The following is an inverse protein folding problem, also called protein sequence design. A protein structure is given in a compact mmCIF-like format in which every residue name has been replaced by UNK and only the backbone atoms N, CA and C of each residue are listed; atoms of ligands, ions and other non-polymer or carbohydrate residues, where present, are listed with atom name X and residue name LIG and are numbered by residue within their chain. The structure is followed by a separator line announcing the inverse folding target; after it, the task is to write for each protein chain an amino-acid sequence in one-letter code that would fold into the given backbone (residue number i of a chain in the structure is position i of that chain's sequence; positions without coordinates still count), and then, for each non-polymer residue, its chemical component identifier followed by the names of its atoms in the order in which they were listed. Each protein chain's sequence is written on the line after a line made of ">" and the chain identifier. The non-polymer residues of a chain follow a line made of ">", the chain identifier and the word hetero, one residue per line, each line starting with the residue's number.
data_IF_016840130224
#
_entry.id   IF_016840130224
#
_cell.length_a   1.000
_cell.length_b   1.000
_cell.length_c   1.000
_cell.angle_alpha   90.00
_cell.angle_beta   90.00
_cell.angle_gamma   90.00
#
_symmetry.space_group_name_H-M   'P 1'
#
loop_
_entity.id
_entity.type
_entity.pdbx_description
1 polymer ?
#
# COMPACT_ATOMS: atom_id res chain seq x y z
N UNK A 1 2.79 5.13 -10.28
CA UNK A 1 1.56 6.20 -10.42
C UNK A 1 0.41 5.35 -9.13
N UNK A 2 -0.15 6.27 -8.39
CA UNK A 2 -1.39 6.17 -7.56
C UNK A 2 -2.48 7.04 -8.29
N UNK A 3 -3.30 6.23 -8.73
CA UNK A 3 -4.93 7.11 -9.64
C UNK A 3 -5.46 7.71 -8.38
N UNK A 4 -5.54 7.16 -6.46
CA UNK A 4 -6.52 8.14 -5.76
C UNK A 4 -5.45 9.21 -5.57
N UNK A 5 -4.15 8.96 -5.57
CA UNK A 5 -3.44 10.72 -5.17
C UNK A 5 -3.81 11.49 -5.89
N UNK A 6 -3.35 11.33 -7.42
CA UNK A 6 -3.78 11.42 -8.67
C UNK A 6 -5.25 12.69 -8.45
N UNK A 7 -6.32 12.08 -8.29
CA UNK A 7 -7.79 12.35 -7.98
C UNK A 7 -7.39 13.38 -6.64
N UNK A 8 -6.85 12.91 -5.76
CA UNK A 8 -7.06 14.02 -4.27
C UNK A 8 -5.97 15.41 -5.02
N UNK A 9 -4.96 15.06 -6.12
CA UNK A 9 -4.35 16.10 -6.20
C UNK A 9 -5.59 17.22 -6.98
N UNK A 10 -6.06 17.08 -7.57
CA UNK A 10 -6.97 16.98 -8.42
C UNK A 10 -8.49 17.60 -8.11
N UNK A 11 -8.92 17.15 -7.00
CA UNK A 11 -9.58 18.04 -6.09
C UNK A 11 -9.22 18.80 -5.34
N UNK A 12 -8.01 19.17 -4.90
CA UNK A 12 -7.44 20.06 -3.96
C UNK A 12 -7.81 21.18 -5.11
N UNK A 13 -7.24 21.16 -6.23
CA UNK A 13 -6.90 22.17 -7.26
C UNK A 13 -8.46 22.65 -7.66
N UNK A 14 -9.65 21.52 -7.91
CA UNK A 14 -11.03 22.18 -7.96
C UNK A 14 -11.43 22.86 -7.50
N UNK A 15 -11.26 22.63 -5.54
CA UNK A 15 -11.30 23.62 -4.65
C UNK A 15 -10.82 25.03 -4.66
N UNK A 16 -10.04 24.96 -5.46
CA UNK A 16 -9.58 26.53 -5.25
C UNK A 16 -9.46 27.02 -6.39
N UNK A 17 -9.60 26.58 -7.42
CA UNK A 17 -10.32 27.07 -8.93
C UNK A 17 -11.75 27.12 -8.74
N UNK A 18 -12.99 26.61 -8.22
CA UNK A 18 -14.10 27.04 -7.95
C UNK A 18 -14.40 27.60 -6.83
N UNK A 19 -13.91 27.81 -5.82
CA UNK A 19 -14.30 28.50 -4.23
C UNK A 19 -13.19 29.78 -4.21
N UNK A 20 -12.16 29.16 -4.44
CA UNK A 20 -10.75 30.13 -3.97
C UNK A 20 -9.86 29.87 -2.42
N UNK A 21 -10.96 28.83 -2.31
CA UNK A 21 -10.16 27.95 -0.71
C UNK A 21 -8.92 26.84 -1.10
N UNK A 22 -8.07 26.84 -0.65
CA UNK A 22 -6.97 26.54 0.08
C UNK A 22 -7.49 25.45 1.11
N UNK A 23 -7.08 23.76 0.45
CA UNK A 23 -7.66 22.78 1.30
C UNK A 23 -5.93 21.76 0.91
N UNK A 24 -5.89 21.29 2.39
CA UNK A 24 -4.81 19.85 2.09
C UNK A 24 -5.63 18.39 1.53
N UNK A 25 -4.92 17.35 1.25
CA UNK A 25 -5.12 16.57 1.07
C UNK A 25 -5.47 15.48 1.74
N UNK A 26 -5.11 15.44 3.09
CA UNK A 26 -6.17 14.77 4.05
C UNK A 26 -7.75 14.87 4.54
N UNK A 27 -7.62 16.45 3.93
CA UNK A 27 -9.46 16.43 3.90
C UNK A 27 -10.37 16.30 2.37
N UNK A 28 -9.20 15.29 1.99
CA UNK A 28 -10.08 15.12 0.81
C UNK A 28 -10.10 13.12 1.11
N UNK A 29 -11.63 12.99 1.09
CA UNK A 29 -12.01 11.84 1.13
C UNK A 29 -12.72 11.21 0.25
N UNK A 30 -11.96 9.80 -0.29
CA UNK A 30 -11.96 9.14 -1.53
C UNK A 30 -12.47 8.15 -0.92
N UNK A 31 -12.94 7.05 -1.68
CA UNK A 31 -13.22 5.45 -1.40
C UNK A 31 -13.78 5.06 -2.30
N UNK A 32 -13.95 3.82 -2.45
CA UNK A 32 -14.16 2.79 -3.81
C UNK A 32 -16.04 3.39 -3.51
N UNK A 33 -16.17 3.33 -5.10
CA UNK A 33 -17.68 3.53 -5.17
C UNK A 33 -18.45 2.03 -4.97
N UNK A 34 -19.53 2.42 -4.31
CA UNK A 34 -20.59 1.23 -4.30
C UNK A 34 -21.19 0.58 -5.66
N UNK A 35 -21.24 -0.56 -5.25
CA UNK A 35 -21.54 -2.21 -6.60
C UNK A 35 -22.90 -1.35 -7.14
N UNK A 36 -24.06 -0.66 -6.46
CA UNK A 36 -25.26 -0.10 -6.84
C UNK A 36 -25.40 0.92 -7.79
N UNK A 37 -23.94 1.90 -8.02
CA UNK A 37 -23.83 3.22 -8.30
C UNK A 37 -22.58 3.25 -9.38
N UNK A 38 -22.94 3.56 -10.45
CA UNK A 38 -21.76 3.91 -11.59
C UNK A 38 -20.41 4.70 -11.13
N UNK A 39 -19.30 3.70 -11.07
CA UNK A 39 -18.44 5.02 -11.39
C UNK A 39 -17.28 4.17 -10.43
N UNK A 40 -15.64 4.43 -10.23
CA UNK A 40 -14.40 4.04 -9.74
C UNK A 40 -14.82 3.85 -8.11
N UNK A 41 -14.48 5.81 -8.12
CA UNK A 41 -13.94 6.27 -6.97
C UNK A 41 -15.32 7.13 -6.67
N UNK A 42 -15.42 7.47 -5.41
CA UNK A 42 -16.40 8.33 -4.65
C UNK A 42 -15.47 9.55 -3.78
N UNK A 43 -15.38 10.49 -3.99
CA UNK A 43 -15.58 11.76 -3.19
C UNK A 43 -16.47 11.84 -2.54
N UNK A 44 -16.01 12.33 -1.53
CA UNK A 44 -17.19 12.56 -0.25
C UNK A 44 -17.26 14.50 -0.10
N UNK A 45 -18.25 14.61 -0.45
CA UNK A 45 -18.67 15.86 -0.60
C UNK A 45 -18.70 17.39 0.63
N UNK A 46 -19.12 16.35 1.83
CA UNK A 46 -19.52 16.95 2.54
C UNK A 46 -18.40 18.25 3.25
N UNK A 47 -17.07 17.60 3.70
CA UNK A 47 -16.41 18.17 4.10
C UNK A 47 -16.14 19.93 3.32
N UNK A 48 -16.60 19.90 2.27
CA UNK A 48 -16.94 21.13 1.43
C UNK A 48 -17.77 22.53 1.68
N UNK A 49 -18.50 21.57 2.39
CA UNK A 49 -19.73 22.26 2.42
C UNK A 49 -20.05 23.45 2.92
N UNK A 50 -18.68 23.54 3.92
CA UNK A 50 -18.74 24.70 4.89
C UNK A 50 -17.35 26.15 3.83
N UNK A 51 -17.23 25.95 2.43
CA UNK A 51 -16.41 26.15 1.47
C UNK A 51 -17.36 26.70 0.81
N UNK A 52 -18.07 25.54 -0.18
CA UNK A 52 -18.98 25.89 -1.32
C UNK A 52 -20.04 26.63 -0.89
N UNK A 53 -20.48 26.79 0.48
CA UNK A 53 -21.65 27.56 0.69
C UNK A 53 -23.12 27.11 -0.02
N UNK A 54 -23.06 25.80 -0.62
CA UNK A 54 -23.79 24.99 -1.30
C UNK A 54 -24.25 23.70 -0.85
N UNK A 55 -25.44 23.11 -1.83
CA UNK A 55 -26.08 22.01 -1.82
C UNK A 55 -24.96 21.14 -1.69
N UNK A 56 -25.29 20.15 -1.23
CA UNK A 56 -23.95 18.18 -1.06
C UNK A 56 -23.87 18.17 -3.14
N UNK A 57 -25.13 18.45 -3.55
CA UNK A 57 -25.24 17.89 -4.99
C UNK A 57 -24.55 19.12 -5.93
N UNK A 58 -24.92 20.14 -5.48
CA UNK A 58 -24.36 21.56 -6.66
C UNK A 58 -22.78 21.68 -5.83
N UNK A 59 -22.14 21.03 -5.25
CA UNK A 59 -20.89 21.15 -4.62
C UNK A 59 -20.31 20.02 -5.44
N UNK A 60 -21.02 18.86 -5.39
CA UNK A 60 -20.39 17.63 -6.26
C UNK A 60 -20.11 17.86 -7.95
N UNK A 61 -21.44 18.17 -8.19
CA UNK A 61 -21.26 19.08 -9.59
C UNK A 61 -20.56 20.16 -10.01
N UNK A 62 -20.25 21.21 -9.74
CA UNK A 62 -19.12 22.10 -9.54
C UNK A 62 -17.82 21.38 -9.49
N UNK A 63 -17.67 20.28 -8.35
CA UNK A 63 -16.07 19.92 -8.95
C UNK A 63 -15.70 18.89 -9.76
N UNK A 64 -17.21 17.93 -10.15
CA UNK A 64 -17.21 17.23 -11.36
C UNK A 64 -17.13 17.55 -12.82
N UNK A 65 -17.59 19.06 -13.01
CA UNK A 65 -17.68 19.77 -14.20
C UNK A 65 -15.87 20.01 -14.38
N UNK A 66 -15.46 20.48 -13.70
CA UNK A 66 -13.91 21.31 -13.38
C UNK A 66 -13.32 20.06 -13.38
N UNK A 67 -13.35 19.00 -12.77
CA UNK A 67 -12.42 17.63 -12.97
C UNK A 67 -13.05 16.76 -14.33
N UNK A 68 -13.73 17.41 -15.27
CA UNK A 68 -13.85 16.42 -16.45
C UNK A 68 -13.32 17.41 -17.36
N UNK A 69 -13.21 18.75 -17.42
CA UNK A 69 -13.00 19.84 -18.18
C UNK A 69 -11.62 20.02 -18.19
N UNK A 70 -10.84 20.04 -17.27
CA UNK A 70 -9.80 20.63 -16.59
C UNK A 70 -8.45 19.28 -16.60
N UNK A 71 -9.09 18.24 -16.26
CA UNK A 71 -8.48 16.44 -16.23
C UNK A 71 -8.39 15.50 -17.54
N UNK A 72 -7.39 14.80 -17.85
CA UNK A 72 -7.56 13.66 -18.40
C UNK A 72 -7.88 12.19 -17.68
N UNK A 73 -8.22 12.88 -16.03
CA UNK A 73 -8.45 11.70 -14.98
C UNK A 73 -10.00 11.29 -15.16
N UNK A 74 -10.70 12.27 -15.16
CA UNK A 74 -12.44 11.60 -15.30
C UNK A 74 -12.81 11.40 -16.96
N UNK A 75 -13.35 10.86 -16.57
CA UNK A 75 -14.62 10.38 -17.94
C UNK A 75 -16.10 10.44 -17.71
N UNK A 76 -16.39 10.57 -16.81
CA UNK A 76 -17.89 10.50 -16.63
C UNK A 76 -18.40 10.79 -14.98
N UNK A 77 -18.90 11.20 -14.75
CA UNK A 77 -19.91 11.25 -13.32
C UNK A 77 -20.79 11.11 -12.88
N UNK A 78 -21.16 10.50 -11.86
CA UNK A 78 -22.78 10.65 -10.91
C UNK A 78 -22.60 11.29 -9.51
N UNK A 79 -23.77 11.65 -9.00
CA UNK A 79 -23.72 12.42 -8.34
C UNK A 79 -25.07 11.82 -6.87
N UNK A 80 -25.17 10.92 -5.77
CA UNK A 80 -26.13 10.52 -5.65
C UNK A 80 -26.05 11.06 -3.93
N UNK A 81 -27.00 12.09 -3.36
CA UNK A 81 -27.15 12.62 -1.99
C UNK A 81 -25.94 12.71 -1.39
N UNK A 82 -24.98 13.77 -2.32
CA UNK A 82 -23.88 14.31 -2.04
C UNK A 82 -22.37 13.50 -2.13
N UNK A 83 -22.93 12.27 -2.92
CA UNK A 83 -21.74 11.22 -3.29
C UNK A 83 -21.28 11.81 -4.82
N UNK A 84 -19.88 11.93 -4.86
CA UNK A 84 -19.56 12.44 -6.33
C UNK A 84 -18.85 11.22 -6.59
N UNK A 85 -19.69 10.02 -7.41
CA UNK A 85 -18.99 8.94 -7.89
C UNK A 85 -18.52 9.72 -9.57
N UNK A 86 -17.13 8.95 -9.39
CA UNK A 86 -16.33 9.48 -10.88
C UNK A 86 -15.90 8.09 -11.15
N UNK A 87 -15.91 8.02 -12.98
CA UNK A 87 -15.18 6.78 -13.54
C UNK A 87 -14.30 7.29 -14.19
N UNK A 88 -13.00 7.11 -13.91
CA UNK A 88 -11.43 7.13 -14.35
C UNK A 88 -11.56 6.76 -15.48
N UNK A 89 -10.77 7.54 -16.32
CA UNK A 89 -10.68 7.57 -17.69
C UNK A 89 -9.54 6.36 -18.13
N UNK A 90 -10.22 5.20 -19.14
CA UNK A 90 -9.75 3.76 -19.45
C UNK A 90 -8.01 4.07 -19.82
N UNK A 91 -7.84 5.39 -20.24
CA UNK A 91 -6.26 5.54 -20.53
C UNK A 91 -5.61 5.53 -19.57
N UNK A 92 -6.37 6.35 -18.06
CA UNK A 92 -4.92 6.27 -16.68
C UNK A 92 -5.01 4.78 -16.25
N UNK A 93 -6.21 4.13 -16.28
CA UNK A 93 -5.60 2.32 -16.22
C UNK A 93 -4.46 1.70 -17.18
N UNK A 94 -4.58 2.06 -18.57
CA UNK A 94 -3.23 1.72 -19.40
C UNK A 94 -2.22 1.91 -19.09
N UNK A 95 -2.35 3.41 -18.64
CA UNK A 95 -1.04 4.40 -18.19
C UNK A 95 -0.79 3.42 -16.48
N UNK A 96 -1.41 2.91 -15.84
CA UNK A 96 -1.20 2.10 -14.40
C UNK A 96 -1.01 1.39 -14.41
N UNK A 97 -1.37 0.36 -15.25
CA UNK A 97 -0.84 -0.66 -15.68
C UNK A 97 0.74 -0.87 -16.89
N UNK A 98 1.49 -0.17 -17.47
CA UNK A 98 2.42 0.07 -17.83
C UNK A 98 3.17 0.58 -16.71
N UNK A 99 2.82 1.43 -16.03
CA UNK A 99 3.70 2.09 -14.71
C UNK A 99 4.25 0.44 -13.51
N UNK A 100 2.88 -0.13 -13.23
CA UNK A 100 3.06 -1.37 -13.03
C UNK A 100 4.66 -2.54 -13.66
N UNK A 101 4.03 -2.72 -15.05
CA UNK A 101 4.60 -3.55 -15.62
C UNK A 101 6.18 -2.52 -16.00
N UNK A 102 6.51 -1.81 -16.01
CA UNK A 102 7.89 -0.85 -16.40
C UNK A 102 8.56 -0.82 -15.09
N UNK A 103 8.03 -1.62 -13.52
CA UNK A 103 8.65 -1.68 -12.33
C UNK A 103 8.77 -2.98 -11.70
N UNK A 104 9.20 -3.52 -11.52
CA UNK A 104 9.40 -4.92 -10.91
C UNK A 104 9.50 -5.10 -9.52
N UNK A 105 9.10 -3.93 -8.82
CA UNK A 105 9.18 -3.42 -7.54
C UNK A 105 8.51 -3.00 -7.21
N UNK A 106 7.35 -2.63 -8.07
CA UNK A 106 5.98 -1.74 -7.44
C UNK A 106 4.66 -2.72 -6.77
N UNK A 107 4.53 -1.62 -5.63
CA UNK A 107 4.28 -1.86 -4.86
C UNK A 107 5.06 -2.39 -3.34
N UNK A 108 6.43 -1.90 -3.79
CA UNK A 108 7.31 -2.59 -2.54
C UNK A 108 7.92 -1.67 -1.86
N UNK A 109 8.13 -1.55 -0.72
CA UNK A 109 8.80 -0.32 -0.19
C UNK A 109 10.65 -0.39 -0.63
N UNK A 110 10.95 0.76 -0.68
CA UNK A 110 12.46 0.47 -0.72
C UNK A 110 13.69 1.10 1.01
N UNK A 111 14.11 -0.37 1.40
CA UNK A 111 14.69 0.69 2.77
C UNK A 111 15.49 1.38 2.15
N UNK A 112 15.46 2.57 3.30
CA UNK A 112 16.89 3.88 3.14
C UNK A 112 17.22 3.41 4.65
N UNK A 113 18.93 4.65 4.78
CA UNK A 113 19.44 5.05 5.90
C UNK A 113 18.77 4.45 7.15
N UNK A 114 17.63 5.61 7.12
CA UNK A 114 16.49 5.69 8.59
C UNK A 114 15.48 4.99 8.65
N UNK A 115 15.55 3.42 7.92
CA UNK A 115 14.37 2.70 8.18
C UNK A 115 14.76 1.54 9.30
N UNK A 116 13.76 1.22 9.87
CA UNK A 116 13.44 0.86 10.67
C UNK A 116 14.80 -0.70 10.62
N UNK A 117 15.41 -1.28 11.82
CA UNK A 117 16.41 -2.32 11.52
C UNK A 117 15.69 -3.37 12.32
N UNK A 118 15.38 -4.55 11.71
CA UNK A 118 14.55 -5.78 11.76
C UNK A 118 15.53 -7.21 11.86
N UNK A 119 15.81 -7.80 13.21
CA UNK A 119 16.16 -9.00 12.81
C UNK A 119 15.59 -10.27 12.97
N UNK A 120 15.71 -11.14 12.17
CA UNK A 120 15.04 -12.61 11.82
C UNK A 120 15.80 -13.56 12.21
N UNK A 121 15.86 -14.05 13.44
CA UNK A 121 16.66 -15.56 13.61
C UNK A 121 15.60 -16.62 13.23
N UNK A 122 16.23 -17.19 12.69
CA UNK A 122 15.46 -18.82 12.52
C UNK A 122 17.13 -19.64 11.89
N UNK A 123 16.20 -21.19 11.23
CA UNK A 123 17.57 -21.61 10.86
C UNK A 123 18.49 -22.04 11.92
N UNK A 124 18.28 -22.45 13.46
CA UNK A 124 18.81 -22.93 14.48
C UNK A 124 18.56 -24.04 14.91
N UNK A 125 18.82 -24.82 13.91
CA UNK A 125 18.74 -26.25 14.44
C UNK A 125 20.05 -27.03 15.37
N UNK A 126 19.59 -27.96 15.92
CA UNK A 126 20.65 -28.77 16.87
C UNK A 126 22.09 -29.34 15.89
N UNK A 127 22.87 -29.28 15.87
CA UNK A 127 24.16 -29.54 15.45
C UNK A 127 24.43 -31.15 14.71
N UNK A 128 23.84 -32.03 15.75
CA UNK A 128 24.22 -33.34 16.01
C UNK A 128 22.51 -34.38 15.74
N UNK A 129 21.61 -33.41 15.50
CA UNK A 129 20.78 -34.18 14.75
C UNK A 129 20.23 -34.22 13.31
N UNK A 130 19.61 -35.21 12.84
CA UNK A 130 19.23 -35.08 11.33
C UNK A 130 17.75 -33.89 11.38
N UNK A 131 17.86 -33.46 9.96
CA UNK A 131 16.84 -32.02 10.28
C UNK A 131 15.64 -32.77 9.82
N UNK A 132 14.53 -32.42 10.15
CA UNK A 132 12.85 -33.11 9.91
C UNK A 132 12.23 -31.96 9.63
N UNK A 133 10.64 -32.09 8.81
CA UNK A 133 10.06 -31.42 8.34
C UNK A 133 9.29 -29.93 9.42
N UNK A 134 9.94 -30.12 10.87
CA UNK A 134 10.05 -29.02 11.49
C UNK A 134 10.97 -27.99 11.46
N UNK A 135 11.58 -28.27 11.02
CA UNK A 135 12.96 -27.20 10.60
C UNK A 135 13.05 -26.46 9.01
N UNK A 136 12.36 -27.49 7.91
CA UNK A 136 11.80 -26.94 7.34
C UNK A 136 10.61 -25.67 7.16
N UNK A 137 10.06 -26.33 8.09
CA UNK A 137 8.75 -24.91 8.16
C UNK A 137 9.49 -24.01 9.16
N UNK A 138 10.27 -24.03 10.05
CA UNK A 138 10.84 -23.05 10.29
C UNK A 138 11.75 -21.88 9.60
N UNK A 139 12.43 -22.43 8.58
CA UNK A 139 13.13 -22.07 8.24
C UNK A 139 12.34 -21.30 7.04
N UNK A 140 11.34 -21.32 6.23
CA UNK A 140 9.97 -21.20 5.43
C UNK A 140 9.27 -19.92 6.01
N UNK A 141 8.96 -19.93 7.80
CA UNK A 141 8.43 -18.93 8.38
C UNK A 141 9.06 -18.01 8.26
N UNK A 142 10.84 -17.95 9.08
CA UNK A 142 11.63 -17.13 9.28
C UNK A 142 11.96 -16.23 7.56
N UNK A 143 12.41 -16.98 6.53
CA UNK A 143 12.11 -16.36 5.66
C UNK A 143 11.35 -15.52 5.03
N UNK A 144 10.02 -15.98 4.89
CA UNK A 144 8.72 -15.74 4.42
C UNK A 144 8.79 -14.04 5.23
N UNK A 145 9.02 -14.19 6.85
CA UNK A 145 9.00 -12.84 7.52
C UNK A 145 9.85 -12.12 6.93
N UNK A 146 10.94 -13.11 6.76
CA UNK A 146 12.26 -11.74 6.47
C UNK A 146 11.97 -10.85 4.99
N UNK A 147 11.05 -11.44 4.26
CA UNK A 147 11.20 -10.78 2.76
C UNK A 147 9.49 -10.16 3.19
N UNK A 148 8.79 -10.11 3.94
CA UNK A 148 8.01 -9.63 4.00
C UNK A 148 8.06 -8.02 4.85
N UNK A 149 9.01 -8.25 5.33
CA UNK A 149 9.98 -6.76 6.49
C UNK A 149 10.62 -6.35 4.95
N UNK A 150 11.22 -7.15 4.70
CA UNK A 150 11.74 -6.11 3.51
C UNK A 150 10.81 -5.12 2.54
N UNK A 151 9.91 -6.02 1.92
CA UNK A 151 8.89 -5.52 1.30
C UNK A 151 8.31 -4.21 2.03
N UNK A 152 8.27 -4.51 3.05
CA UNK A 152 7.57 -3.21 3.98
C UNK A 152 8.87 -2.14 4.17
N UNK A 153 9.46 -2.16 3.98
CA UNK A 153 10.90 -1.18 3.93
C UNK A 153 11.28 -1.12 5.24
N UNK A 154 11.46 -2.72 5.88
CA UNK A 154 12.71 -2.45 7.30
C UNK A 154 14.14 -2.61 6.71
N UNK A 155 15.27 -2.62 7.12
CA UNK A 155 16.69 -3.41 6.67
C UNK A 155 16.26 -4.66 7.78
N UNK A 156 16.36 -5.35 6.83
CA UNK A 156 16.45 -6.99 7.52
C UNK A 156 17.63 -7.37 7.40
N UNK A 157 18.09 -8.17 8.92
CA UNK A 157 19.32 -8.62 9.66
C UNK A 157 18.85 -10.07 9.65
N UNK A 158 19.14 -11.02 8.73
CA UNK A 158 18.53 -12.68 8.77
C UNK A 158 19.92 -13.46 9.97
N UNK A 159 19.67 -13.84 10.90
CA UNK A 159 20.88 -14.55 12.03
C UNK A 159 20.24 -16.01 12.28
N UNK A 160 21.07 -16.98 12.61
CA UNK A 160 20.97 -17.64 13.16
C UNK A 160 22.33 -18.15 14.39
N UNK A 161 21.09 -19.28 15.44
CA UNK A 161 21.97 -19.64 16.26
C UNK A 161 22.60 -20.78 16.13
N UNK A 162 24.18 -21.16 15.78
CA UNK A 162 24.52 -22.74 16.31
C UNK A 162 25.10 -23.00 17.82
N UNK A 163 24.44 -24.51 17.72
CA UNK A 163 24.68 -24.76 19.00
C UNK A 163 25.69 -26.31 18.94
N UNK A 164 26.58 -25.30 19.31
CA UNK A 164 28.41 -26.01 19.49
C UNK A 164 28.45 -26.55 20.74
N UNK A 165 27.70 -26.33 21.27
CA UNK A 165 28.09 -26.88 23.01
C UNK A 165 27.16 -27.52 23.91
N UNK A 166 26.76 -28.22 24.32
CA UNK A 166 25.77 -29.16 25.07
C UNK A 166 25.79 -30.79 25.25
N UNK A 167 25.45 -31.43 26.14
CA UNK A 167 25.91 -32.79 26.80
C UNK A 167 25.32 -33.30 25.18
N UNK A 168 24.48 -33.30 24.00
CA UNK A 168 24.16 -34.38 23.43
C UNK A 168 25.32 -33.94 22.41
N UNK A 169 26.17 -32.99 21.96
CA UNK A 169 27.48 -32.92 21.37
C UNK A 169 28.68 -33.39 21.42
N UNK A 170 28.60 -33.41 23.43
CA UNK A 170 29.91 -34.34 23.62
C UNK A 170 29.71 -35.63 24.12
N UNK A 171 28.54 -36.35 24.05
CA UNK A 171 28.13 -37.35 23.97
C UNK A 171 28.32 -38.05 22.39
N UNK A 172 28.13 -37.35 21.43
CA UNK A 172 28.53 -37.42 19.64
C UNK A 172 29.86 -37.84 20.03
N UNK A 173 30.70 -36.45 20.22
CA UNK A 173 32.06 -36.80 20.57
C UNK A 173 32.76 -37.67 20.79
N UNK A 174 32.29 -38.05 22.07
CA UNK A 174 32.72 -39.27 23.11
C UNK A 174 32.47 -40.49 22.39
N UNK A 175 31.48 -40.96 21.28
CA UNK A 175 31.24 -41.80 20.11
C UNK A 175 32.16 -41.84 19.17
N UNK A 176 32.25 -40.49 18.57
CA UNK A 176 33.18 -40.75 17.76
C UNK A 176 34.53 -40.82 17.88
N UNK A 177 35.22 -40.56 18.95
CA UNK A 177 36.54 -40.81 19.66
C UNK A 177 36.72 -42.78 19.80
N UNK A 178 35.70 -43.20 19.91
CA UNK A 178 35.72 -44.49 20.33
C UNK A 178 35.61 -45.28 19.70
#
# INVERSE_FOLDING_TARGET
>A
MNIEQLLTDAVVKAIKACYGADITPEQVQIQKTRPDFEGHLTVVTFPFLRISKRKPEDTGEDLALWLVENTDLVSTFNIVKGFLNLTIAPKKWIELLENIDADERYGLATPGEESPLTMVEYSSPNTNKPLHLGHVRNNLLGWAVSKIAEANGSRVVKTNIVNDRGIHICKSMLAWLK
#
